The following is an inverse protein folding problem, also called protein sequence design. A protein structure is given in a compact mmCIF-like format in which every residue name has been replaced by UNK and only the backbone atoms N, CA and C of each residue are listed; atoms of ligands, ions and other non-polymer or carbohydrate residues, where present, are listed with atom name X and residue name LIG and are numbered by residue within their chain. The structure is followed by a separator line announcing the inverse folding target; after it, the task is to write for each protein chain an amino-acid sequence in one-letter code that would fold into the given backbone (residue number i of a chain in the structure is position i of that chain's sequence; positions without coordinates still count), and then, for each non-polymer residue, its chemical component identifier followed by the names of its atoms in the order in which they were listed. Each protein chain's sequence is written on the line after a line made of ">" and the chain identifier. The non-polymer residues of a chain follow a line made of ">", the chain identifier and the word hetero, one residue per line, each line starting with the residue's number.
data_IF_255639273759
#
_entry.id   IF_255639273759
#
_cell.length_a   1.000
_cell.length_b   1.000
_cell.length_c   1.000
_cell.angle_alpha   90.00
_cell.angle_beta   90.00
_cell.angle_gamma   90.00
#
_symmetry.space_group_name_H-M   'P 1'
#
loop_
_entity.id
_entity.type
_entity.pdbx_description
1 polymer ?
#
# COMPACT_ATOMS: atom_id res chain seq x y z
N UNK A 1 2.99 15.55 -21.54
CA UNK A 1 4.28 15.71 -20.94
C UNK A 1 3.54 15.23 -19.53
N UNK A 2 4.50 14.73 -18.57
CA UNK A 2 4.28 14.25 -17.28
C UNK A 2 4.42 14.70 -16.35
N UNK A 3 3.70 14.80 -15.24
CA UNK A 3 3.93 15.97 -13.87
C UNK A 3 3.15 14.85 -13.13
N UNK A 4 3.57 14.66 -11.96
CA UNK A 4 3.08 14.28 -10.37
C UNK A 4 2.45 15.27 -9.50
N UNK A 5 1.58 15.00 -8.91
CA UNK A 5 0.35 16.07 -8.37
C UNK A 5 -0.26 15.41 -7.43
N UNK A 6 -0.96 15.74 -6.79
CA UNK A 6 -1.60 15.46 -5.37
C UNK A 6 -3.08 14.37 -6.19
N UNK A 7 -3.84 13.22 -5.94
CA UNK A 7 -4.70 12.80 -6.31
C UNK A 7 -6.08 13.80 -6.13
N UNK A 8 -6.73 13.70 -6.94
CA UNK A 8 -8.12 14.69 -7.26
C UNK A 8 -8.99 13.68 -7.83
N UNK A 9 -10.45 14.45 -7.27
CA UNK A 9 -11.76 13.63 -7.35
C UNK A 9 -12.04 13.18 -8.80
N UNK A 10 -11.32 13.56 -10.14
CA UNK A 10 -11.85 13.60 -11.09
C UNK A 10 -10.54 12.57 -11.77
N UNK A 11 -9.82 11.91 -10.74
CA UNK A 11 -8.78 11.07 -11.22
C UNK A 11 -9.59 9.86 -11.39
N UNK A 12 -10.83 9.71 -10.46
CA UNK A 12 -11.45 7.99 -10.40
C UNK A 12 -11.30 7.51 -11.59
N UNK A 13 -12.13 7.87 -13.02
CA UNK A 13 -11.99 7.05 -13.79
C UNK A 13 -11.01 6.42 -14.43
N UNK A 14 -9.98 7.51 -14.24
CA UNK A 14 -8.65 6.37 -14.54
C UNK A 14 -7.87 5.52 -13.84
N UNK A 15 -8.33 5.79 -12.58
CA UNK A 15 -7.53 5.26 -11.52
C UNK A 15 -8.40 3.67 -11.83
N UNK A 16 -9.82 3.64 -11.26
CA UNK A 16 -10.38 2.91 -11.80
C UNK A 16 -10.11 2.03 -13.19
N UNK A 17 -10.13 1.90 -14.33
CA UNK A 17 -9.81 1.46 -15.49
C UNK A 17 -7.91 1.28 -15.55
N UNK A 18 -7.46 1.88 -14.52
CA UNK A 18 -5.94 1.15 -14.34
C UNK A 18 -5.77 0.24 -13.28
N UNK A 19 -6.78 0.28 -12.13
CA UNK A 19 -6.98 -0.59 -11.18
C UNK A 19 -7.70 -2.41 -11.89
N UNK A 20 -8.14 -1.87 -12.89
CA UNK A 20 -8.96 -3.24 -13.81
C UNK A 20 -7.86 -4.30 -14.31
N UNK A 21 -7.27 -3.06 -14.98
CA UNK A 21 -5.96 -4.15 -15.35
C UNK A 21 -4.49 -4.02 -14.61
N UNK A 22 -4.22 -3.82 -13.14
CA UNK A 22 -3.01 -4.64 -12.84
C UNK A 22 -3.48 -5.90 -12.24
N UNK A 23 -4.94 -6.85 -12.30
CA UNK A 23 -5.21 -8.33 -11.89
C UNK A 23 -5.21 -8.19 -10.53
N UNK A 24 -4.94 -9.32 -10.26
CA UNK A 24 -5.02 -9.97 -8.81
C UNK A 24 -3.47 -9.74 -8.23
N UNK A 25 -2.88 -8.66 -7.64
CA UNK A 25 -1.78 -8.41 -7.38
C UNK A 25 -1.68 -7.70 -6.16
N UNK A 26 -2.64 -6.17 -6.65
CA UNK A 26 -2.83 -4.87 -5.98
C UNK A 26 -3.20 -4.93 -4.98
N UNK A 27 -3.34 -5.22 -4.18
CA UNK A 27 -4.90 -5.16 -2.77
C UNK A 27 -4.93 -3.87 -2.37
N UNK A 28 -3.81 -2.74 -2.34
CA UNK A 28 -3.43 -1.22 -1.98
C UNK A 28 -4.79 -0.71 -3.18
N UNK A 29 -5.16 -1.33 -4.08
CA UNK A 29 -5.65 -0.10 -5.12
C UNK A 29 -6.53 -1.46 -5.92
N UNK A 30 -7.74 -1.68 -5.11
CA UNK A 30 -8.43 -2.32 -5.76
C UNK A 30 -9.21 -2.00 -6.78
N UNK A 31 -10.43 -2.67 -8.13
CA UNK A 31 -10.76 -1.93 -8.52
C UNK A 31 -12.79 -1.87 -8.61
N UNK A 32 -12.88 -0.92 -7.22
CA UNK A 32 -13.79 -0.59 -6.65
C UNK A 32 -14.15 0.59 -6.44
N UNK A 33 -14.65 1.29 -7.09
CA UNK A 33 -15.35 2.77 -7.52
C UNK A 33 -15.86 3.33 -5.84
N UNK A 34 -16.09 2.33 -4.89
CA UNK A 34 -16.49 3.28 -3.60
C UNK A 34 -15.15 3.27 -2.91
N UNK A 35 -14.42 2.38 -2.85
CA UNK A 35 -13.06 2.52 -1.90
C UNK A 35 -12.17 3.21 -2.77
N UNK A 36 -11.83 3.43 -3.98
CA UNK A 36 -11.37 4.09 -4.80
C UNK A 36 -11.76 5.36 -4.39
N UNK A 37 -13.22 6.01 -4.38
CA UNK A 37 -13.31 7.42 -3.64
C UNK A 37 -13.27 8.08 -1.90
N UNK A 38 -13.57 7.01 -1.58
CA UNK A 38 -12.65 7.30 -0.09
C UNK A 38 -11.57 7.20 0.20
N UNK A 39 -10.72 6.49 -0.70
CA UNK A 39 -9.06 6.94 -0.88
C UNK A 39 -8.73 8.42 -1.24
N UNK A 40 -9.55 8.34 -2.42
CA UNK A 40 -9.67 9.81 -2.95
C UNK A 40 -9.61 11.09 -1.94
N UNK A 41 -10.38 10.89 -1.36
CA UNK A 41 -11.51 11.72 -0.13
C UNK A 41 -10.39 11.73 0.95
N UNK A 42 -9.75 10.69 1.68
CA UNK A 42 -8.91 10.88 2.63
C UNK A 42 -7.77 11.38 2.03
N UNK A 43 -7.46 11.07 0.83
CA UNK A 43 -6.02 11.86 0.76
C UNK A 43 -6.00 13.22 0.35
N UNK A 44 -7.30 13.75 -0.08
CA UNK A 44 -7.35 15.08 0.15
C UNK A 44 -7.42 15.89 1.37
N UNK A 45 -7.84 15.45 2.08
CA UNK A 45 -8.20 15.49 3.87
C UNK A 45 -6.73 15.64 4.42
N UNK A 46 -5.76 14.73 3.49
CA UNK A 46 -4.18 14.74 4.60
C UNK A 46 -3.64 15.99 3.43
N UNK A 47 -3.48 16.14 2.63
CA UNK A 47 -2.98 17.33 1.90
C UNK A 47 -3.46 18.18 2.32
N UNK A 48 -4.63 18.75 2.56
CA UNK A 48 -5.26 19.82 3.55
C UNK A 48 -5.19 19.74 5.07
N UNK A 49 -3.98 19.00 5.01
CA UNK A 49 -4.23 18.80 6.82
C UNK A 49 -5.14 19.06 8.05
N UNK A 50 -6.41 18.21 7.29
CA UNK A 50 -8.04 18.14 7.83
C UNK A 50 -8.46 16.46 8.82
N UNK A 51 -6.76 16.06 8.76
CA UNK A 51 -6.36 14.36 9.82
C UNK A 51 -5.20 14.96 10.22
N UNK A 52 -5.71 14.09 11.31
CA UNK A 52 -4.15 13.24 12.24
C UNK A 52 -3.13 13.28 11.38
N UNK A 53 -1.81 13.88 11.59
CA UNK A 53 -0.90 13.32 10.76
C UNK A 53 -0.77 11.60 11.03
N UNK A 54 -1.01 11.57 11.72
CA UNK A 54 -0.97 9.41 11.91
C UNK A 54 -1.57 8.86 10.95
N UNK A 55 -2.90 9.69 10.30
CA UNK A 55 -3.47 8.89 10.07
C UNK A 55 -3.53 9.49 8.23
N UNK A 56 -2.90 9.64 7.73
CA UNK A 56 -2.79 10.70 6.80
C UNK A 56 -2.32 9.95 5.52
N UNK A 57 -3.28 9.23 4.29
CA UNK A 57 -2.71 9.11 2.88
C UNK A 57 -2.29 10.05 2.13
N UNK A 58 -1.39 10.38 1.63
CA UNK A 58 -0.49 10.47 0.55
C UNK A 58 -0.65 10.09 -1.10
N UNK A 59 -2.14 10.03 -1.93
CA UNK A 59 -2.07 9.49 -2.83
C UNK A 59 -1.63 10.68 -4.14
N UNK A 60 -0.38 10.14 -5.01
CA UNK A 60 -0.14 11.00 -6.06
C UNK A 60 -0.51 10.59 -7.50
N UNK A 61 -1.00 10.84 -8.78
CA UNK A 61 -1.40 11.28 -9.77
C UNK A 61 0.19 11.60 -10.33
N UNK A 62 0.23 10.65 -11.44
CA UNK A 62 0.95 10.99 -12.87
C UNK A 62 0.03 10.96 -14.04
N UNK A 63 0.03 12.83 -14.01
CA UNK A 63 -0.56 13.48 -14.98
C UNK A 63 -0.52 13.22 -16.71
N UNK A 64 -0.70 13.11 -18.14
CA UNK A 64 -0.43 13.23 -19.36
C UNK A 64 -0.63 14.68 -18.99
N UNK A 65 -0.95 15.93 -19.61
CA UNK A 65 -1.51 16.90 -19.35
C UNK A 65 -1.25 17.38 -20.57
N UNK A 66 -1.12 16.80 -21.52
CA UNK A 66 -1.04 16.61 -22.98
C UNK A 66 -2.67 15.87 -22.97
N UNK A 67 -2.67 14.75 -22.95
CA UNK A 67 -4.16 14.20 -22.80
C UNK A 67 -5.08 13.92 -21.41
N UNK A 68 -5.06 14.69 -20.87
CA UNK A 68 -5.34 15.35 -19.79
C UNK A 68 -5.76 13.67 -19.04
N UNK A 69 -4.87 13.15 -18.63
CA UNK A 69 -4.86 11.88 -18.04
C UNK A 69 -4.09 11.28 -17.21
N UNK A 70 -5.01 10.47 -16.04
CA UNK A 70 -3.82 10.05 -14.91
C UNK A 70 -3.36 8.86 -15.70
N UNK A 71 -2.26 8.31 -15.80
CA UNK A 71 -1.43 7.17 -16.09
C UNK A 71 -0.75 6.58 -14.91
N UNK A 72 -0.70 7.17 -13.82
CA UNK A 72 0.06 6.24 -12.87
C UNK A 72 -0.56 6.82 -11.63
N UNK A 73 0.06 6.49 -10.36
CA UNK A 73 -0.57 6.51 -8.95
C UNK A 73 0.93 5.75 -8.18
N UNK A 74 0.74 6.43 -7.14
CA UNK A 74 1.99 6.07 -6.11
C UNK A 74 1.12 6.72 -4.63
N UNK A 75 1.61 5.55 -3.81
CA UNK A 75 0.70 6.16 -2.02
C UNK A 75 2.22 5.97 -1.29
N UNK A 76 1.51 7.02 -0.24
CA UNK A 76 2.19 6.98 0.77
C UNK A 76 0.91 6.85 1.86
N UNK A 77 1.20 5.57 3.00
CA UNK A 77 0.36 5.75 4.08
C UNK A 77 1.35 5.91 5.15
N UNK A 78 0.93 7.05 6.14
CA UNK A 78 1.88 7.78 6.93
C UNK A 78 1.89 7.02 8.22
N UNK A 79 0.98 5.90 8.39
CA UNK A 79 1.32 5.04 9.82
C UNK A 79 0.47 3.70 9.19
N UNK A 80 0.57 2.30 9.14
CA UNK A 80 -0.18 1.32 8.92
C UNK A 80 -0.41 0.57 10.46
N UNK A 81 -1.22 -0.31 10.32
CA UNK A 81 -1.58 -0.90 11.87
C UNK A 81 -2.45 -0.18 12.53
N UNK A 82 -2.84 0.94 12.12
CA UNK A 82 -3.80 2.19 13.44
C UNK A 82 -5.20 1.52 13.18
N UNK A 83 -6.04 1.13 11.82
CA UNK A 83 -7.73 0.81 11.74
C UNK A 83 -7.67 -0.51 11.81
N UNK A 84 -6.67 -1.38 10.85
CA UNK A 84 -6.64 -2.51 10.75
C UNK A 84 -5.15 -3.37 10.78
N UNK A 85 -4.98 -4.53 11.47
CA UNK A 85 -3.99 -4.96 11.96
C UNK A 85 -3.24 -4.96 10.49
N UNK A 86 -1.62 -4.81 10.81
CA UNK A 86 -0.86 -5.28 9.46
C UNK A 86 -0.09 -6.05 9.54
N UNK A 87 -0.26 -7.54 9.48
CA UNK A 87 0.10 -8.27 8.92
C UNK A 87 1.45 -8.72 8.66
N UNK A 88 2.60 -9.42 8.90
CA UNK A 88 3.73 -9.71 8.03
C UNK A 88 4.19 -11.06 8.12
N UNK A 89 5.01 -11.65 7.61
CA UNK A 89 6.18 -12.95 8.19
C UNK A 89 7.48 -12.28 8.27
N UNK A 90 7.72 -13.04 9.41
CA UNK A 90 8.84 -12.86 10.11
C UNK A 90 9.53 -14.18 9.82
N UNK A 91 10.82 -14.17 8.78
CA UNK A 91 11.63 -15.07 8.50
C UNK A 91 12.53 -15.07 9.55
N UNK A 92 12.71 -16.24 10.50
CA UNK A 92 13.13 -16.65 11.54
C UNK A 92 13.60 -17.98 11.38
N UNK A 93 14.94 -19.15 12.49
CA UNK A 93 15.32 -20.40 12.26
C UNK A 93 15.22 -20.73 13.51
N UNK A 94 14.54 -21.79 13.20
CA UNK A 94 14.37 -22.95 14.23
C UNK A 94 14.80 -23.86 14.21
N UNK A 95 15.57 -24.07 15.69
CA UNK A 95 16.93 -24.87 15.59
C UNK A 95 16.23 -26.29 16.81
N UNK A 96 16.33 -27.12 16.31
CA UNK A 96 15.94 -28.25 16.54
C UNK A 96 17.30 -29.27 17.04
N UNK A 97 17.55 -29.46 18.22
CA UNK A 97 18.88 -30.49 18.61
C UNK A 97 18.47 -31.92 19.51
N UNK A 98 18.89 -32.73 19.10
CA UNK A 98 18.65 -33.53 19.74
C UNK A 98 20.25 -34.68 20.07
N UNK A 99 20.39 -34.27 21.52
CA UNK A 99 21.81 -34.92 21.69
C UNK A 99 22.29 -36.86 21.42
N UNK A 100 21.09 -37.25 22.16
CA UNK A 100 21.11 -38.68 21.91
C UNK A 100 20.99 -39.12 20.67
N UNK A 101 20.82 -38.67 19.81
CA UNK A 101 20.33 -38.71 18.14
C UNK A 101 21.31 -38.33 17.11
N UNK A 102 22.41 -37.11 18.10
CA UNK A 102 23.71 -36.74 17.17
C UNK A 102 22.71 -35.79 15.66
N UNK A 103 21.29 -35.06 16.41
CA UNK A 103 21.18 -34.39 15.06
C UNK A 103 20.86 -33.17 15.56
N UNK A 104 21.41 -32.32 14.71
CA UNK A 104 21.00 -30.90 14.84
C UNK A 104 20.32 -30.18 13.71
N UNK A 105 19.14 -29.30 13.27
CA UNK A 105 18.60 -29.13 12.60
C UNK A 105 18.29 -27.77 12.31
N UNK A 106 18.73 -27.03 11.59
CA UNK A 106 18.05 -25.24 11.61
C UNK A 106 17.44 -25.47 9.81
N UNK A 107 16.05 -25.00 10.91
CA UNK A 107 14.88 -24.98 9.72
C UNK A 107 14.75 -23.35 9.66
N UNK A 108 14.36 -22.68 8.44
CA UNK A 108 13.60 -21.27 8.21
C UNK A 108 12.63 -21.76 8.36
N UNK A 109 11.78 -20.75 9.40
CA UNK A 109 10.37 -21.15 9.46
C UNK A 109 9.94 -19.09 9.48
N UNK A 110 8.87 -19.16 8.71
CA UNK A 110 7.79 -18.15 8.96
C UNK A 110 6.41 -18.04 10.02
N UNK A 111 7.24 -16.71 10.76
CA UNK A 111 6.06 -16.37 11.75
C UNK A 111 5.02 -15.42 11.73
N UNK A 112 3.93 -15.72 11.96
CA UNK A 112 2.74 -14.32 11.29
C UNK A 112 3.53 -13.32 12.55
N UNK A 113 3.32 -11.92 12.15
CA UNK A 113 3.76 -10.90 12.95
C UNK A 113 2.87 -9.59 12.65
N UNK A 114 3.18 -8.65 13.06
CA UNK A 114 2.84 -7.35 13.46
C UNK A 114 3.85 -6.04 13.50
N UNK A 115 4.72 -6.50 13.70
CA UNK A 115 6.13 -5.88 13.93
C UNK A 115 6.68 -4.51 13.01
N UNK A 116 5.61 -4.01 12.03
CA UNK A 116 5.85 -3.00 11.07
C UNK A 116 4.50 -2.10 11.65
N UNK A 117 3.74 -2.40 12.49
CA UNK A 117 2.80 -1.35 12.77
C UNK A 117 3.38 -0.22 13.39
N UNK A 118 3.02 1.01 12.83
CA UNK A 118 3.30 2.39 12.95
C UNK A 118 4.37 2.93 11.97
N UNK A 119 4.55 2.13 11.28
CA UNK A 119 5.69 2.31 10.25
C UNK A 119 5.21 3.57 9.05
N UNK A 120 5.84 4.09 8.47
CA UNK A 120 5.25 4.25 7.14
C UNK A 120 5.55 3.63 5.37
N UNK A 121 4.15 3.11 4.97
CA UNK A 121 4.72 2.34 3.95
C UNK A 121 4.01 3.19 2.88
N UNK A 122 5.06 2.51 2.03
CA UNK A 122 4.76 2.90 0.17
C UNK A 122 3.95 2.23 -0.27
N UNK A 123 2.88 2.83 -1.07
CA UNK A 123 1.58 1.74 -1.21
C UNK A 123 1.70 2.53 -2.75
N UNK A 124 0.65 1.31 -3.66
CA UNK A 124 0.01 2.13 -4.64
C UNK A 124 0.18 2.13 -5.20
N UNK A 125 1.53 1.19 -6.24
CA UNK A 125 2.29 1.94 -7.12
C UNK A 125 1.90 1.26 -8.58
N UNK A 126 1.42 1.86 -9.52
CA UNK A 126 1.26 1.36 -10.53
C UNK A 126 1.60 2.39 -11.63
N UNK A 127 2.05 2.22 -12.77
CA UNK A 127 2.00 3.01 -13.99
C UNK A 127 1.49 1.73 -15.24
N UNK A 128 0.62 2.52 -16.56
CA UNK A 128 -0.36 2.31 -17.30
C UNK A 128 -0.07 2.80 -18.48
#
# INVERSE_FOLDING_TARGET
>A
MLVIRPLQSDDLEDLYAMAQKAGKGLTTLPADRELLQRKIDRARESFNQRCAPEAALYLFALEDIQARKTVGISGIEARVGLEEVFYNYRLSVTVNASKELGVHVRTPTLNLSNDMTDTTEICSLLLS
#
